data_IF_489624505995
#
_entry.id   IF_489624505995
#
_cell.length_a   1.000
_cell.length_b   1.000
_cell.length_c   1.000
_cell.angle_alpha   90.00
_cell.angle_beta   90.00
_cell.angle_gamma   90.00
#
_symmetry.space_group_name_H-M   'P 1'
#
loop_
_entity.id
_entity.type
_entity.pdbx_description
1 polymer ?
#
# COMPACT_ATOMS: atom_id res chain seq x y z
N UNK A 1 24.22 -21.97 -75.64
CA UNK A 1 24.96 -22.27 -74.34
C UNK A 1 25.16 -20.93 -73.10
N UNK A 2 24.84 -19.58 -73.51
CA UNK A 2 24.52 -18.70 -72.51
C UNK A 2 23.34 -18.20 -71.93
N UNK A 3 22.36 -19.27 -72.34
CA UNK A 3 21.03 -18.59 -71.72
C UNK A 3 20.96 -19.96 -70.94
N UNK A 4 22.15 -20.63 -70.45
CA UNK A 4 21.41 -21.76 -69.71
C UNK A 4 23.02 -21.24 -68.60
N UNK A 5 23.25 -20.76 -68.58
CA UNK A 5 24.29 -19.92 -67.64
C UNK A 5 23.49 -18.79 -66.92
N UNK A 6 23.15 -18.10 -68.21
CA UNK A 6 22.24 -16.83 -67.23
C UNK A 6 21.30 -17.54 -66.48
N UNK A 7 20.60 -18.37 -66.67
CA UNK A 7 19.25 -19.39 -65.94
C UNK A 7 19.91 -19.73 -64.62
N UNK A 8 21.17 -20.29 -64.65
CA UNK A 8 22.31 -20.81 -63.58
C UNK A 8 22.24 -19.84 -62.20
N UNK A 9 23.20 -18.58 -63.08
CA UNK A 9 23.23 -17.40 -61.84
C UNK A 9 21.66 -16.87 -61.24
N UNK A 10 20.89 -16.69 -62.31
CA UNK A 10 19.58 -16.08 -61.49
C UNK A 10 19.53 -17.30 -60.65
N UNK A 11 19.06 -18.38 -60.39
CA UNK A 11 18.51 -19.56 -59.33
C UNK A 11 20.09 -19.32 -58.05
N UNK A 12 21.05 -19.14 -58.67
CA UNK A 12 21.90 -19.14 -57.43
C UNK A 12 21.86 -17.61 -56.59
N UNK A 13 21.41 -16.46 -57.14
CA UNK A 13 21.05 -15.31 -56.74
C UNK A 13 19.86 -15.44 -55.73
N UNK A 14 19.11 -16.14 -56.75
CA UNK A 14 17.54 -16.32 -55.60
C UNK A 14 17.55 -17.03 -54.43
N UNK A 15 18.58 -17.98 -54.74
CA UNK A 15 18.72 -19.12 -53.54
C UNK A 15 19.63 -18.04 -52.04
N UNK A 16 20.52 -17.21 -52.53
CA UNK A 16 21.24 -16.63 -51.71
C UNK A 16 20.18 -15.63 -50.84
N UNK A 17 19.41 -14.86 -51.75
CA UNK A 17 18.68 -13.75 -51.44
C UNK A 17 17.45 -14.68 -50.30
N UNK A 18 16.97 -15.90 -50.54
CA UNK A 18 16.11 -16.61 -50.07
C UNK A 18 16.70 -17.05 -48.59
N UNK A 19 18.52 -17.15 -48.64
CA UNK A 19 19.05 -17.35 -47.12
C UNK A 19 18.91 -16.67 -46.66
N UNK A 20 19.40 -14.94 -47.26
CA UNK A 20 19.63 -13.88 -46.10
C UNK A 20 17.94 -13.41 -45.59
N UNK A 21 16.79 -14.03 -46.60
CA UNK A 21 16.00 -13.10 -45.79
C UNK A 21 15.23 -14.49 -44.79
N UNK A 22 15.45 -15.63 -44.39
CA UNK A 22 15.47 -16.85 -43.76
C UNK A 22 16.36 -16.46 -42.42
N UNK A 23 17.95 -15.70 -42.98
CA UNK A 23 18.52 -15.16 -41.69
C UNK A 23 18.08 -14.16 -40.39
N UNK A 24 17.11 -13.25 -41.59
CA UNK A 24 17.09 -12.09 -41.01
C UNK A 24 15.65 -12.47 -40.37
N UNK A 25 14.77 -13.47 -41.00
CA UNK A 25 13.52 -13.39 -40.27
C UNK A 25 13.47 -14.14 -38.80
N UNK A 26 14.52 -15.51 -39.01
CA UNK A 26 14.99 -15.63 -37.26
C UNK A 26 15.71 -14.91 -36.65
N UNK A 27 16.82 -14.20 -37.15
CA UNK A 27 17.12 -12.55 -36.01
C UNK A 27 15.73 -11.78 -35.53
N UNK A 28 14.85 -11.33 -36.42
CA UNK A 28 14.22 -11.11 -36.10
C UNK A 28 12.71 -11.92 -34.86
N UNK A 29 12.69 -12.97 -35.18
CA UNK A 29 11.70 -13.44 -34.56
C UNK A 29 12.68 -14.01 -32.98
N UNK A 30 14.16 -13.82 -33.07
CA UNK A 30 14.82 -13.86 -31.92
C UNK A 30 14.63 -13.01 -30.78
N UNK A 31 14.95 -11.85 -31.61
CA UNK A 31 15.18 -10.59 -31.13
C UNK A 31 13.09 -10.50 -30.55
N UNK A 32 12.44 -10.72 -31.22
CA UNK A 32 10.92 -10.31 -30.22
C UNK A 32 10.78 -11.72 -29.59
N UNK A 33 11.23 -12.87 -29.55
CA UNK A 33 10.96 -13.74 -28.19
C UNK A 33 11.57 -13.54 -27.01
N UNK A 34 12.88 -12.38 -27.54
CA UNK A 34 14.04 -12.02 -26.44
C UNK A 34 13.47 -11.24 -25.54
N UNK A 35 12.48 -9.58 -26.37
CA UNK A 35 11.48 -8.82 -25.95
C UNK A 35 10.40 -8.94 -25.03
N UNK A 36 9.81 -10.45 -25.89
CA UNK A 36 8.92 -11.10 -24.80
C UNK A 36 9.01 -11.56 -23.45
N UNK A 37 10.19 -12.06 -23.45
CA UNK A 37 10.61 -12.59 -22.51
C UNK A 37 11.21 -11.71 -21.03
N UNK A 38 11.87 -10.05 -22.03
CA UNK A 38 11.85 -9.37 -21.18
C UNK A 38 10.62 -8.74 -20.49
N UNK A 39 9.66 -8.84 -21.34
CA UNK A 39 8.50 -7.86 -20.79
C UNK A 39 7.79 -9.22 -19.83
N UNK A 40 7.71 -10.94 -20.37
CA UNK A 40 7.18 -11.41 -19.41
C UNK A 40 8.17 -11.06 -17.82
N UNK A 41 9.13 -11.14 -18.10
CA UNK A 41 10.00 -10.94 -17.26
C UNK A 41 9.77 -9.60 -15.78
N UNK A 42 9.40 -8.66 -16.73
CA UNK A 42 8.57 -7.61 -15.68
C UNK A 42 7.68 -7.68 -15.72
N UNK A 43 6.45 -8.29 -16.19
CA UNK A 43 5.64 -9.11 -15.75
C UNK A 43 5.18 -9.88 -14.47
N UNK A 44 6.13 -10.37 -13.51
CA UNK A 44 5.99 -11.34 -12.36
C UNK A 44 5.79 -9.85 -11.26
N UNK A 45 4.61 -10.18 -10.61
CA UNK A 45 3.97 -9.39 -9.55
C UNK A 45 5.00 -9.75 -8.32
N UNK A 46 5.42 -8.48 -8.34
CA UNK A 46 6.77 -8.18 -7.29
C UNK A 46 6.48 -8.82 -6.01
N UNK A 47 7.45 -10.11 -5.56
CA UNK A 47 7.33 -10.47 -4.27
C UNK A 47 6.87 -9.60 -3.47
N UNK A 48 6.74 -9.86 -2.03
CA UNK A 48 6.52 -9.09 -0.58
C UNK A 48 8.08 -8.52 0.04
N UNK A 49 8.79 -9.17 -0.05
CA UNK A 49 10.45 -8.91 0.07
C UNK A 49 10.75 -7.69 -0.94
N UNK A 50 10.22 -7.74 -2.11
CA UNK A 50 10.82 -6.39 -3.25
C UNK A 50 9.78 -5.31 -2.96
N UNK A 51 9.16 -5.95 -2.63
CA UNK A 51 7.47 -3.93 -2.23
C UNK A 51 7.54 -3.96 -0.86
N UNK A 52 8.12 -4.45 -0.12
CA UNK A 52 8.72 -3.75 2.01
C UNK A 52 9.90 -3.19 0.86
N UNK A 53 10.92 -3.83 0.47
CA UNK A 53 12.40 -2.99 0.23
C UNK A 53 12.24 -1.33 -0.77
N UNK A 54 11.35 -1.91 -1.73
CA UNK A 54 10.76 -0.40 -2.69
C UNK A 54 10.28 0.79 -1.73
N UNK A 55 9.27 0.29 -0.57
CA UNK A 55 8.54 1.22 -0.08
C UNK A 55 9.64 1.77 1.13
N UNK A 56 10.20 0.79 1.45
CA UNK A 56 11.47 1.12 3.00
C UNK A 56 12.69 2.29 1.81
N UNK A 57 12.79 2.05 0.56
CA UNK A 57 13.40 3.46 0.17
C UNK A 57 12.68 4.00 -0.05
N UNK A 58 11.57 4.48 -1.13
CA UNK A 58 10.65 5.44 -0.58
C UNK A 58 10.66 6.25 0.74
N UNK A 59 10.00 5.60 2.20
CA UNK A 59 10.55 6.19 3.19
C UNK A 59 11.51 6.95 3.34
N UNK A 60 12.73 6.16 3.09
CA UNK A 60 14.18 6.84 3.45
C UNK A 60 14.19 8.38 2.75
N UNK A 61 13.97 8.35 1.40
CA UNK A 61 13.78 9.36 0.54
C UNK A 61 13.12 10.94 1.00
N UNK A 62 12.19 10.30 1.85
CA UNK A 62 11.41 10.95 2.73
C UNK A 62 11.84 11.75 4.03
N UNK A 63 12.93 11.11 4.11
CA UNK A 63 13.60 11.85 5.64
C UNK A 63 13.67 13.24 5.47
N UNK A 64 14.59 13.73 4.25
CA UNK A 64 14.12 15.12 4.23
C UNK A 64 13.22 16.00 4.55
N UNK A 65 12.22 15.42 4.78
CA UNK A 65 10.82 16.35 5.06
C UNK A 65 10.75 16.48 6.69
N UNK A 66 11.53 15.43 7.54
CA UNK A 66 11.78 15.84 8.66
C UNK A 66 12.42 16.75 9.52
N UNK A 67 11.73 17.27 10.15
CA UNK A 67 12.71 18.41 10.93
C UNK A 67 13.61 17.81 12.51
N UNK A 68 15.24 17.66 12.08
CA UNK A 68 15.49 17.07 12.76
C UNK A 68 16.33 18.10 13.85
N UNK A 69 16.53 18.94 13.30
CA UNK A 69 16.57 20.19 14.31
C UNK A 69 15.88 20.30 15.69
N UNK A 70 14.28 19.88 15.33
CA UNK A 70 13.46 19.76 16.44
C UNK A 70 13.69 18.53 17.14
N UNK A 71 13.74 17.09 16.40
CA UNK A 71 13.76 16.04 16.73
C UNK A 71 15.05 15.61 17.70
N UNK A 72 16.02 15.85 17.14
CA UNK A 72 17.27 15.58 17.32
C UNK A 72 17.98 14.84 16.01
N UNK A 73 19.13 13.95 16.61
CA UNK A 73 19.81 13.49 15.90
C UNK A 73 20.21 12.09 16.45
N UNK A 74 20.43 10.55 16.52
CA UNK A 74 20.06 9.43 16.92
C UNK A 74 21.34 8.70 15.99
N UNK A 75 22.02 7.91 16.55
CA UNK A 75 22.81 6.68 15.64
C UNK A 75 21.98 5.41 15.79
N UNK A 76 22.12 4.75 14.91
CA UNK A 76 21.74 3.39 14.35
C UNK A 76 22.01 2.27 15.60
N UNK A 77 22.94 2.80 16.02
CA UNK A 77 23.63 1.90 16.99
C UNK A 77 22.69 2.09 18.84
N UNK A 78 22.53 3.32 18.60
CA UNK A 78 21.70 4.11 20.10
C UNK A 78 20.35 3.51 20.10
N UNK A 79 19.41 3.16 19.39
CA UNK A 79 18.30 3.00 19.12
C UNK A 79 18.12 1.89 20.37
N UNK A 80 16.61 2.56 20.21
CA UNK A 80 15.54 1.86 21.40
C UNK A 80 15.16 1.05 20.81
N UNK A 81 14.43 0.00 21.26
CA UNK A 81 13.12 -0.93 21.16
C UNK A 81 11.72 0.12 21.27
N UNK A 82 11.59 0.09 19.69
CA UNK A 82 10.22 1.01 19.14
C UNK A 82 9.04 0.32 19.33
N UNK A 83 9.39 -1.03 19.37
CA UNK A 83 7.86 -1.67 19.14
C UNK A 83 6.84 -1.90 20.57
N UNK A 84 7.57 -1.54 22.11
CA UNK A 84 7.09 -0.77 23.18
C UNK A 84 6.30 -0.46 23.19
N UNK A 85 6.07 0.97 21.88
CA UNK A 85 5.46 1.74 21.75
C UNK A 85 4.31 1.34 21.25
N UNK A 86 2.54 1.27 22.02
CA UNK A 86 1.79 0.54 21.14
C UNK A 86 1.58 1.46 20.12
N UNK A 87 1.29 0.22 19.05
CA UNK A 87 0.79 1.30 17.99
C UNK A 87 2.27 1.03 16.22
N UNK A 88 3.04 0.98 16.88
CA UNK A 88 4.45 0.48 16.44
C UNK A 88 4.72 -1.12 16.09
N UNK A 89 4.60 -1.56 15.00
CA UNK A 89 4.94 -2.98 15.24
C UNK A 89 6.14 -2.96 14.05
N UNK A 90 6.89 -4.42 13.94
CA UNK A 90 8.97 -4.51 13.23
C UNK A 90 8.61 -3.78 11.67
N UNK A 91 7.44 -3.78 11.03
CA UNK A 91 7.35 -2.58 10.07
C UNK A 91 7.44 -1.47 10.05
N UNK A 92 7.01 -0.58 11.34
CA UNK A 92 6.87 0.43 11.14
C UNK A 92 7.77 1.22 11.83
N UNK A 93 8.36 -0.18 12.59
CA UNK A 93 10.00 0.32 13.23
C UNK A 93 10.82 0.29 12.06
N UNK A 94 10.97 -0.61 11.18
CA UNK A 94 11.84 -0.39 10.18
C UNK A 94 11.85 0.87 9.13
N UNK A 95 10.36 1.46 9.17
CA UNK A 95 10.27 3.08 8.21
C UNK A 95 10.69 3.86 8.85
N UNK A 96 10.28 3.72 10.42
CA UNK A 96 10.52 4.96 11.35
C UNK A 96 12.37 5.09 11.44
N UNK A 97 13.12 4.12 12.01
CA UNK A 97 14.37 3.58 11.34
C UNK A 97 15.12 3.92 10.10
N UNK A 98 14.30 3.68 8.87
CA UNK A 98 14.89 4.54 7.46
C UNK A 98 14.92 6.18 7.49
N UNK A 99 13.97 6.17 8.27
CA UNK A 99 13.67 7.75 8.47
C UNK A 99 14.31 8.45 8.84
N UNK A 100 15.74 8.10 9.95
CA UNK A 100 16.42 8.19 10.95
C UNK A 100 15.99 8.15 12.75
N UNK A 101 15.09 7.82 12.74
CA UNK A 101 14.04 8.39 13.94
C UNK A 101 14.15 6.51 14.53
N UNK A 102 14.99 6.50 16.10
CA UNK A 102 15.62 5.46 16.32
C UNK A 102 15.52 5.18 17.84
N UNK A 103 14.75 6.60 18.30
CA UNK A 103 14.69 6.51 20.04
C UNK A 103 13.20 7.17 20.21
N UNK A 104 13.22 6.88 21.49
CA UNK A 104 11.99 7.11 22.36
C UNK A 104 12.23 8.98 22.43
N UNK A 105 13.69 9.19 22.62
CA UNK A 105 13.53 11.05 23.18
C UNK A 105 13.55 11.56 21.99
N UNK A 106 13.89 10.66 20.29
CA UNK A 106 13.28 11.85 19.56
C UNK A 106 12.05 11.44 19.07
N UNK A 107 11.00 10.30 19.43
CA UNK A 107 9.58 10.58 19.43
C UNK A 107 9.11 11.44 19.85
N UNK A 108 9.73 11.49 21.68
CA UNK A 108 8.79 12.63 22.65
C UNK A 108 8.73 14.11 22.22
N UNK A 109 9.89 14.04 21.53
CA UNK A 109 9.67 15.84 20.71
C UNK A 109 9.27 16.34 19.48
N UNK A 110 8.20 14.82 19.32
CA UNK A 110 7.96 15.45 18.27
C UNK A 110 6.77 16.35 18.36
N UNK A 111 6.06 17.84 17.79
CA UNK A 111 5.48 18.82 17.77
C UNK A 111 4.20 18.04 16.98
N UNK A 112 2.92 18.35 16.89
CA UNK A 112 1.69 17.84 16.02
C UNK A 112 2.32 18.21 14.73
N UNK A 113 2.76 19.03 13.96
CA UNK A 113 3.13 18.95 12.74
C UNK A 113 4.28 17.69 12.41
N UNK A 114 5.13 17.79 13.52
CA UNK A 114 6.11 16.62 12.97
C UNK A 114 4.98 15.15 13.08
N UNK A 115 4.48 15.06 14.25
CA UNK A 115 3.52 13.70 13.99
C UNK A 115 2.94 13.37 12.69
N UNK A 116 2.22 14.01 11.88
CA UNK A 116 2.05 14.41 10.67
C UNK A 116 2.70 14.10 9.64
N UNK A 117 3.54 14.74 9.79
CA UNK A 117 4.90 15.08 8.35
C UNK A 117 5.32 13.15 8.72
N UNK A 118 5.66 12.93 9.92
CA UNK A 118 6.14 11.48 10.10
C UNK A 118 5.09 10.54 9.66
N UNK A 119 3.91 10.69 9.75
CA UNK A 119 2.79 10.01 9.74
C UNK A 119 2.30 9.82 7.92
N UNK A 120 2.56 10.83 7.23
CA UNK A 120 2.70 10.65 5.74
C UNK A 120 4.50 10.11 4.99
N UNK A 121 5.36 10.60 6.00
CA UNK A 121 6.37 9.90 5.63
C UNK A 121 6.55 8.02 5.64
N UNK A 122 5.67 7.72 6.77
CA UNK A 122 5.60 6.39 6.63
C UNK A 122 5.22 6.02 6.01
N UNK A 123 3.87 6.44 4.91
CA UNK A 123 2.72 5.70 4.20
C UNK A 123 1.72 4.84 5.35
N UNK A 124 1.52 5.59 6.64
CA UNK A 124 0.75 4.76 7.49
C UNK A 124 -0.83 5.54 7.48
N UNK A 125 -1.55 4.78 7.73
CA UNK A 125 -3.19 5.35 7.41
C UNK A 125 -2.96 6.90 8.76
N UNK A 126 -3.61 7.77 7.80
CA UNK A 126 -3.71 9.43 8.41
C UNK A 126 -4.21 9.37 9.97
N UNK A 127 -3.41 10.20 10.30
CA UNK A 127 -3.30 10.65 11.74
C UNK A 127 -3.22 9.31 12.94
N UNK A 128 -2.61 8.19 12.51
CA UNK A 128 -2.34 7.07 13.18
C UNK A 128 -1.60 7.71 14.62
N UNK A 129 -0.18 8.07 14.51
CA UNK A 129 0.78 8.84 15.44
C UNK A 129 -0.05 9.58 16.04
N UNK A 130 -0.99 10.35 15.98
CA UNK A 130 -1.28 10.88 16.80
C UNK A 130 -2.08 10.14 17.96
N UNK A 131 -3.41 9.25 17.17
CA UNK A 131 -4.41 8.36 17.65
C UNK A 131 -3.45 7.89 18.20
N UNK A 132 -2.57 6.92 18.20
CA UNK A 132 -1.79 5.95 19.26
C UNK A 132 -1.17 6.66 20.22
N UNK A 133 -1.00 8.03 20.61
CA UNK A 133 -0.29 8.90 21.62
C UNK A 133 0.92 7.95 21.44
N UNK A 134 1.79 7.98 20.66
CA UNK A 134 3.21 7.99 20.31
C UNK A 134 4.15 8.65 21.10
N UNK A 135 3.44 10.49 20.95
CA UNK A 135 4.04 10.91 21.98
C UNK A 135 4.05 10.65 23.57
N UNK A 136 3.55 11.06 23.82
CA UNK A 136 3.00 10.40 25.17
C UNK A 136 3.86 9.43 25.70
N UNK A 137 3.35 8.15 24.78
CA UNK A 137 3.79 6.54 25.44
C UNK A 137 5.16 7.15 25.24
N UNK A 138 5.87 7.62 24.16
CA UNK A 138 7.79 7.53 24.43
C UNK A 138 7.61 8.85 25.79
N UNK A 139 7.42 9.52 26.00
CA UNK A 139 7.42 10.29 27.32
C UNK A 139 7.47 9.50 28.96
N UNK A 140 6.45 8.81 28.52
CA UNK A 140 6.09 7.85 29.76
C UNK A 140 7.80 7.18 30.19
N UNK A 141 8.02 6.62 28.64
CA UNK A 141 9.33 5.43 28.62
C UNK A 141 10.40 6.39 29.07
N UNK A 142 10.23 7.17 29.08
CA UNK A 142 11.22 8.34 29.67
C UNK A 142 11.54 8.87 30.88
N UNK A 143 10.44 8.39 31.21
CA UNK A 143 10.21 8.52 32.99
C UNK A 143 9.47 10.01 33.39
N UNK A 144 8.85 10.60 31.92
CA UNK A 144 7.79 11.36 32.46
C UNK A 144 6.53 11.54 32.82
N UNK A 145 6.09 12.05 33.86
CA UNK A 145 4.22 11.73 34.26
C UNK A 145 3.44 12.86 32.74
N UNK A 146 2.77 11.53 32.29
CA UNK A 146 1.94 11.67 31.18
C UNK A 146 0.97 11.17 31.19
N UNK A 147 -0.22 11.60 30.82
CA UNK A 147 -1.89 11.00 30.93
C UNK A 147 -1.68 10.46 29.48
N UNK A 148 -2.56 9.09 29.40
CA UNK A 148 -2.79 8.65 28.01
C UNK A 148 -4.53 8.37 28.04
N UNK A 149 -4.60 8.95 26.86
CA UNK A 149 -6.07 8.79 26.73
C UNK A 149 -6.39 6.98 26.36
N UNK A 150 -6.49 6.27 27.50
CA UNK A 150 -6.62 4.49 27.26
C UNK A 150 -7.82 4.37 26.22
N UNK A 151 -8.86 5.35 26.26
CA UNK A 151 -9.65 5.10 25.71
C UNK A 151 -9.72 4.74 23.73
N UNK A 152 -8.82 6.31 23.78
CA UNK A 152 -8.39 6.41 22.28
C UNK A 152 -7.32 5.63 21.76
N UNK A 153 -6.59 4.90 23.16
CA UNK A 153 -5.48 3.55 22.71
C UNK A 153 -6.46 2.41 22.19
N UNK A 154 -7.13 1.80 23.15
CA UNK A 154 -8.27 0.79 23.21
C UNK A 154 -9.13 0.92 21.16
N UNK A 155 -9.24 2.11 21.12
CA UNK A 155 -9.74 2.46 19.84
C UNK A 155 -8.86 2.31 18.47
N UNK A 156 -7.86 2.70 18.91
CA UNK A 156 -6.91 2.70 18.00
C UNK A 156 -6.34 1.15 17.33
N UNK A 157 -6.14 0.64 18.92
CA UNK A 157 -6.10 -0.73 18.86
C UNK A 157 -6.76 -1.56 17.75
N UNK A 158 -7.97 -1.51 17.89
CA UNK A 158 -9.27 -2.26 17.13
C UNK A 158 -9.07 -1.66 15.65
N UNK A 159 -8.93 -0.73 15.39
CA UNK A 159 -8.74 -0.02 13.97
C UNK A 159 -7.65 -0.88 13.65
N UNK A 160 -6.39 -1.06 14.27
CA UNK A 160 -5.30 -1.75 13.50
C UNK A 160 -5.43 -3.36 13.76
N UNK A 161 -6.54 -3.99 14.20
CA UNK A 161 -6.66 -5.29 14.21
C UNK A 161 -7.80 -5.40 12.94
N UNK A 162 -8.89 -4.39 12.66
CA UNK A 162 -9.26 -4.09 11.38
C UNK A 162 -8.31 -4.15 9.81
N UNK A 163 -7.34 -3.33 10.32
CA UNK A 163 -6.39 -2.94 8.83
C UNK A 163 -5.81 -3.99 8.99
N UNK A 164 -5.11 -4.72 9.41
CA UNK A 164 -4.49 -6.23 9.26
C UNK A 164 -5.61 -7.33 8.53
N UNK A 165 -6.64 -7.21 8.80
CA UNK A 165 -7.86 -8.10 7.86
C UNK A 165 -7.83 -7.63 6.55
N UNK A 166 -7.24 -6.76 5.94
CA UNK A 166 -7.53 -6.14 4.88
C UNK A 166 -7.06 -6.76 3.51
N UNK A 167 -5.95 -7.50 3.98
CA UNK A 167 -5.43 -8.75 3.03
C UNK A 167 -6.20 -9.57 2.41
N UNK A 168 -7.55 -9.89 3.48
CA UNK A 168 -8.87 -10.67 3.14
C UNK A 168 -9.32 -10.00 1.74
N UNK A 169 -9.50 -8.69 1.65
CA UNK A 169 -10.41 -8.16 0.72
C UNK A 169 -10.07 -8.07 -0.63
N UNK A 170 -11.53 -8.65 -1.09
CA UNK A 170 -10.50 -8.65 -2.44
C UNK A 170 -11.11 -7.11 -3.71
N UNK A 171 -9.63 -6.70 -3.10
CA UNK A 171 -9.70 -5.16 -4.24
C UNK A 171 -9.54 -5.29 -5.67
N UNK A 172 -8.64 -6.48 -6.22
CA UNK A 172 -8.86 -6.28 -7.23
C UNK A 172 -10.63 -6.22 -8.05
N UNK A 173 -11.76 -6.92 -7.02
CA UNK A 173 -13.03 -6.65 -7.36
C UNK A 173 -13.66 -5.20 -7.27
N UNK A 174 -13.50 -4.95 -6.31
CA UNK A 174 -14.03 -3.60 -5.60
C UNK A 174 -13.47 -2.25 -6.17
N UNK A 175 -11.89 -2.26 -5.98
CA UNK A 175 -10.91 -1.43 -6.50
C UNK A 175 -10.13 -0.22 -5.49
N UNK A 176 -8.92 0.43 -5.91
CA UNK A 176 -8.53 0.83 -4.84
C UNK A 176 -8.92 2.40 -5.09
N UNK A 177 -8.80 2.84 -3.52
CA UNK A 177 -9.40 4.31 -3.67
C UNK A 177 -7.88 4.56 -2.36
N UNK A 178 -7.97 6.24 -3.03
CA UNK A 178 -6.79 6.72 -1.33
C UNK A 178 -8.17 7.15 -0.70
N UNK A 179 -7.16 7.69 0.69
CA UNK A 179 -8.03 8.34 1.85
C UNK A 179 -8.30 9.89 1.53
N UNK A 180 -7.48 10.42 0.79
CA UNK A 180 -7.46 11.98 0.33
C UNK A 180 -9.10 11.90 -0.18
N UNK A 181 -9.58 11.46 -1.10
CA UNK A 181 -10.48 11.34 -2.04
C UNK A 181 -11.77 10.32 -1.77
N UNK A 182 -12.11 10.31 -0.58
CA UNK A 182 -13.19 9.22 0.63
C UNK A 182 -14.42 10.41 0.33
N UNK A 183 -15.19 9.13 0.20
CA UNK A 183 -16.69 10.07 0.19
C UNK A 183 -17.59 9.85 1.86
N UNK A 184 -17.93 10.49 1.99
CA UNK A 184 -19.22 10.62 3.65
C UNK A 184 -19.61 9.12 3.59
N UNK A 185 -18.78 8.16 4.05
CA UNK A 185 -19.63 6.73 4.14
C UNK A 185 -21.08 6.71 5.26
N UNK A 186 -21.16 7.92 6.14
CA UNK A 186 -21.97 7.38 7.02
C UNK A 186 -23.43 8.23 6.20
N UNK A 187 -23.64 8.31 4.80
CA UNK A 187 -24.58 8.73 4.39
C UNK A 187 -25.55 7.29 3.98
N UNK A 188 -24.63 6.23 4.33
CA UNK A 188 -25.54 4.84 3.74
C UNK A 188 -26.17 4.46 5.25
N UNK A 189 -27.44 4.56 5.51
CA UNK A 189 -27.73 4.14 6.71
C UNK A 189 -27.37 2.59 6.84
N UNK A 190 -26.77 2.79 8.14
CA UNK A 190 -26.15 1.60 9.23
C UNK A 190 -24.94 2.06 9.37
N UNK A 191 -24.03 2.76 8.57
CA UNK A 191 -22.80 3.36 8.31
C UNK A 191 -23.01 4.61 9.37
N UNK A 192 -22.52 4.43 10.83
CA UNK A 192 -21.85 5.48 11.90
C UNK A 192 -20.56 6.02 11.54
N UNK A 193 -19.99 6.64 12.47
CA UNK A 193 -19.00 7.38 12.58
C UNK A 193 -17.64 6.64 12.90
N UNK A 194 -18.21 5.09 13.18
CA UNK A 194 -17.13 4.42 13.85
C UNK A 194 -16.73 3.14 12.95
N UNK A 195 -18.26 2.63 12.13
CA UNK A 195 -18.43 1.90 11.26
C UNK A 195 -17.45 2.40 9.77
N UNK A 196 -17.64 3.80 9.35
CA UNK A 196 -16.95 4.02 8.32
C UNK A 196 -15.37 4.06 9.13
N UNK A 197 -14.64 4.80 10.58
CA UNK A 197 -13.60 4.61 10.72
C UNK A 197 -13.07 3.05 10.37
N UNK A 198 -13.63 1.82 10.36
CA UNK A 198 -13.34 0.83 10.43
C UNK A 198 -13.20 0.25 8.70
N UNK A 199 -14.29 0.99 8.18
CA UNK A 199 -13.97 0.38 6.65
C UNK A 199 -12.76 1.18 5.88
N UNK A 200 -12.71 2.60 6.48
CA UNK A 200 -11.63 3.23 6.25
C UNK A 200 -10.44 2.70 6.59
N UNK A 201 -10.35 1.76 7.65
CA UNK A 201 -8.98 1.01 8.37
C UNK A 201 -8.71 -0.04 7.22
N UNK A 202 -9.56 -0.52 6.46
CA UNK A 202 -9.78 -2.10 5.71
C UNK A 202 -9.21 -1.09 4.38
N UNK A 203 -9.40 0.23 3.77
CA UNK A 203 -9.12 0.71 2.64
C UNK A 203 -10.36 0.86 1.52
N UNK A 204 -11.57 1.12 2.23
CA UNK A 204 -12.47 1.27 1.44
C UNK A 204 -13.33 2.65 1.46
N UNK A 205 -13.08 3.31 1.03
CA UNK A 205 -13.02 4.66 1.43
C UNK A 205 -14.69 5.20 0.02
N UNK A 206 -14.75 4.94 -0.51
CA UNK A 206 -15.84 5.05 -1.60
C UNK A 206 -17.06 4.31 -1.74
N UNK A 207 -18.00 5.12 -2.34
CA UNK A 207 -19.64 4.45 -2.44
C UNK A 207 -19.35 3.29 -3.15
N UNK A 208 -18.15 3.73 -4.34
CA UNK A 208 -17.97 2.77 -5.63
C UNK A 208 -17.62 1.14 -5.61
N UNK A 209 -16.83 1.23 -4.21
CA UNK A 209 -15.88 0.26 -3.57
C UNK A 209 -16.80 -0.60 -2.84
N UNK A 210 -18.08 -0.09 -2.51
CA UNK A 210 -19.23 -0.73 -1.58
C UNK A 210 -20.10 -1.25 -2.55
N UNK A 211 -20.36 -0.52 -3.66
CA UNK A 211 -21.43 -0.69 -4.82
C UNK A 211 -20.65 -2.08 -5.56
N UNK A 212 -19.43 -2.31 -5.44
CA UNK A 212 -19.05 -3.39 -6.66
C UNK A 212 -18.80 -4.61 -5.35
N UNK A 213 -19.02 -4.90 -4.24
CA UNK A 213 -19.04 -6.16 -3.23
C UNK A 213 -19.89 -7.19 -3.67
N UNK A 214 -19.68 -8.38 -3.93
CA UNK A 214 -20.28 -9.33 -4.18
C UNK A 214 -20.34 -9.53 -2.77
N UNK A 215 -21.40 -10.75 -2.79
CA UNK A 215 -21.91 -11.17 -1.65
C UNK A 215 -20.92 -12.00 -0.81
N UNK A 216 -20.02 -12.17 -1.27
CA UNK A 216 -18.75 -12.86 -0.55
C UNK A 216 -17.94 -12.20 0.37
N UNK A 217 -17.78 -10.96 -0.67
CA UNK A 217 -16.73 -9.42 0.00
C UNK A 217 -18.15 -8.95 0.93
N UNK A 218 -18.75 -8.58 0.74
CA UNK A 218 -19.65 -8.02 2.16
C UNK A 218 -19.49 -9.36 3.50
N UNK A 219 -19.53 -10.61 3.32
CA UNK A 219 -19.22 -11.46 4.23
C UNK A 219 -18.04 -11.31 5.01
N UNK A 220 -16.85 -11.01 4.18
CA UNK A 220 -15.71 -10.68 4.23
C UNK A 220 -15.43 -9.39 5.18
N UNK A 221 -16.13 -8.30 4.77
CA UNK A 221 -15.80 -6.92 5.36
C UNK A 221 -16.71 -7.25 6.54
N UNK A 222 -17.76 -7.82 6.68
CA UNK A 222 -18.69 -7.94 8.05
C UNK A 222 -17.89 -8.12 8.79
N UNK A 223 -17.05 -9.61 8.53
CA UNK A 223 -16.29 -10.51 9.64
C UNK A 223 -15.05 -9.20 10.06
N UNK A 224 -14.68 -8.54 8.74
CA UNK A 224 -13.54 -8.01 8.95
C UNK A 224 -13.26 -6.80 10.21
N UNK A 225 -14.60 -5.79 9.51
CA UNK A 225 -14.97 -4.74 10.67
C UNK A 225 -15.37 -5.24 12.27
N UNK A 226 -15.17 -6.50 12.83
CA UNK A 226 -15.53 -6.81 13.70
C UNK A 226 -17.20 -6.59 13.97
N UNK A 227 -17.88 -6.71 13.25
CA UNK A 227 -19.60 -6.39 13.35
C UNK A 227 -20.64 -7.28 13.53
N UNK A 228 -21.83 -7.33 13.84
CA UNK A 228 -22.94 -8.28 14.07
C UNK A 228 -22.98 -9.04 12.62
N UNK A 229 -23.13 -10.31 13.11
CA UNK A 229 -22.74 -11.05 11.67
C UNK A 229 -24.31 -10.51 10.47
N UNK A 230 -24.05 -10.25 9.45
CA UNK A 230 -24.60 -10.43 8.61
C UNK A 230 -25.42 -9.27 8.35
N UNK A 231 -24.84 -7.95 9.19
CA UNK A 231 -25.25 -6.80 8.84
C UNK A 231 -25.34 -6.33 8.22
N UNK A 232 -23.95 -5.93 6.81
CA UNK A 232 -23.66 -5.28 5.83
C UNK A 232 -24.51 -5.80 4.92
N UNK A 233 -25.17 -7.13 4.54
CA UNK A 233 -25.95 -7.44 3.95
C UNK A 233 -27.28 -7.35 4.12
N UNK A 234 -28.02 -7.32 5.77
CA UNK A 234 -29.27 -6.69 6.21
C UNK A 234 -29.10 -5.08 6.25
N UNK A 235 -28.65 -4.26 6.43
CA UNK A 235 -28.60 -3.28 5.94
C UNK A 235 -28.73 -2.84 4.13
N UNK A 236 -28.38 -3.45 3.26
CA UNK A 236 -28.34 -3.55 2.24
C UNK A 236 -27.65 -2.50 1.82
N UNK A 237 -26.17 -2.25 2.37
CA UNK A 237 -25.51 -1.23 2.11
C UNK A 237 -25.12 -1.18 0.11
N UNK A 238 -24.45 -2.44 -0.66
CA UNK A 238 -24.27 -2.41 -1.63
C UNK A 238 -25.55 -1.36 -2.29
N UNK A 239 -26.77 -2.13 -2.51
CA UNK A 239 -27.92 -1.18 -3.01
C UNK A 239 -27.77 0.49 -2.88
N UNK A 240 -27.83 0.49 -1.43
CA UNK A 240 -27.85 1.87 -1.39
C UNK A 240 -26.48 2.81 -2.00
N UNK A 241 -25.20 1.86 -1.70
CA UNK A 241 -23.99 2.65 -2.51
C UNK A 241 -24.01 2.51 -3.93
N UNK A 242 -25.02 2.02 -4.55
CA UNK A 242 -25.46 1.85 -5.62
C UNK A 242 -26.34 2.97 -6.52
N UNK A 243 -27.08 3.15 -5.38
CA UNK A 243 -27.92 4.28 -5.46
C UNK A 243 -27.10 6.24 -5.53
N UNK A 244 -26.41 5.84 -4.59
CA UNK A 244 -25.71 7.05 -4.49
C UNK A 244 -24.10 7.23 -5.61
N UNK A 245 -23.57 6.07 -5.86
CA UNK A 245 -22.65 6.64 -7.39
C UNK A 245 -23.00 6.77 -8.72
N UNK A 246 -24.45 7.02 -8.41
CA UNK A 246 -24.79 7.41 -9.92
C UNK A 246 -25.40 8.83 -10.13
N UNK A 247 -25.19 9.64 -9.00
CA UNK A 247 -25.15 10.62 -8.75
C UNK A 247 -24.29 12.11 -8.44
#
# INVERSE_FOLDING_TARGET
EADAKAKKEAEEEAAAAALLAKEEEEKAAKKKAEEEAAAAAAAKPATKEEKKKAELKRVKERSKSIDFKVLGTAKASDKDDLQVIKGIGPFIEEKLNALGIYTYLQISKMTSKLEDTVNEAIEFFPGRVKRDQWVAQAKILLGEDVKIDEKALKKSEELARVAAKAEKIDFGTIGVASASDKDNLQELKGIGPFIEEKLNALGIYKFEQIAKMTSKIEDEVNIAIEFFPGRVKRDEWVKQAKERSKK
#
